data_IF_503777893773
#
_entry.id   IF_503777893773
#
_cell.length_a   1.000
_cell.length_b   1.000
_cell.length_c   1.000
_cell.angle_alpha   90.00
_cell.angle_beta   90.00
_cell.angle_gamma   90.00
#
_symmetry.space_group_name_H-M   'P 1'
#
loop_
_entity.id
_entity.type
_entity.pdbx_description
1 polymer ?
#
# COMPACT_ATOMS: atom_id res chain seq x y z
N UNK A 1 56.58 14.84 17.45
CA UNK A 1 55.02 13.83 18.16
C UNK A 1 53.56 14.24 18.59
N UNK A 2 53.99 15.85 18.72
CA UNK A 2 52.04 16.13 19.24
C UNK A 2 51.38 16.47 17.90
N UNK A 3 51.73 16.68 16.90
CA UNK A 3 50.84 16.47 15.55
C UNK A 3 50.06 15.35 15.25
N UNK A 4 50.35 14.47 15.34
CA UNK A 4 50.01 12.66 15.21
C UNK A 4 48.68 12.46 16.22
N UNK A 5 48.85 13.39 17.39
CA UNK A 5 47.84 13.03 18.93
C UNK A 5 46.67 13.71 18.28
N UNK A 6 46.91 15.19 17.68
CA UNK A 6 45.86 16.33 17.30
C UNK A 6 44.85 15.58 16.18
N UNK A 7 45.58 15.10 15.36
CA UNK A 7 44.63 14.49 14.08
C UNK A 7 43.77 13.17 14.68
N UNK A 8 44.10 12.18 15.34
CA UNK A 8 43.28 11.10 16.19
C UNK A 8 42.36 11.68 16.71
N UNK A 9 42.64 12.77 16.92
CA UNK A 9 41.57 13.19 18.07
C UNK A 9 40.14 13.78 17.31
N UNK A 10 40.70 14.92 15.80
CA UNK A 10 39.68 15.46 15.05
C UNK A 10 38.79 14.15 14.47
N UNK A 11 39.82 13.19 14.01
CA UNK A 11 39.20 11.88 13.27
C UNK A 11 38.14 11.07 14.67
N UNK A 12 38.17 10.77 15.85
CA UNK A 12 37.02 10.53 16.67
C UNK A 12 36.03 11.44 16.55
N UNK A 13 36.32 12.85 16.68
CA UNK A 13 34.90 13.68 16.98
C UNK A 13 34.19 13.81 15.67
N UNK A 14 35.01 13.24 14.31
CA UNK A 14 34.06 13.62 13.25
C UNK A 14 33.44 12.17 13.04
N UNK A 15 34.33 10.97 13.62
CA UNK A 15 33.25 9.68 13.71
C UNK A 15 31.83 9.74 14.47
N UNK A 16 32.07 10.26 15.90
CA UNK A 16 31.32 10.73 16.48
C UNK A 16 30.24 11.53 16.22
N UNK A 17 30.61 12.10 15.67
CA UNK A 17 29.65 13.22 15.00
C UNK A 17 28.39 12.85 13.98
N UNK A 18 29.31 11.93 13.29
CA UNK A 18 28.71 10.91 12.19
C UNK A 18 27.44 9.69 13.28
N UNK A 19 27.96 9.54 13.91
CA UNK A 19 26.93 8.51 14.57
C UNK A 19 25.83 8.88 15.20
N UNK A 20 25.55 10.41 15.36
CA UNK A 20 24.84 10.95 16.06
C UNK A 20 24.23 11.57 14.43
N UNK A 21 24.38 11.73 13.59
CA UNK A 21 23.55 12.14 12.54
C UNK A 21 22.47 11.13 11.91
N UNK A 22 22.51 9.82 12.60
CA UNK A 22 21.77 8.56 11.91
C UNK A 22 20.44 8.56 12.93
N UNK A 23 20.20 9.08 14.11
CA UNK A 23 18.87 9.78 14.90
C UNK A 23 17.81 10.13 13.89
N UNK A 24 17.81 10.69 13.35
CA UNK A 24 17.07 11.37 12.03
C UNK A 24 16.23 11.02 10.60
N UNK A 25 16.48 9.77 10.91
CA UNK A 25 15.71 8.94 10.04
C UNK A 25 14.70 8.24 9.90
N UNK A 26 15.33 7.26 11.56
CA UNK A 26 14.56 6.40 11.96
C UNK A 26 13.01 7.24 12.53
N UNK A 27 13.59 8.64 13.09
CA UNK A 27 11.88 9.05 13.46
C UNK A 27 11.17 9.51 12.38
N UNK A 28 11.60 9.86 11.31
CA UNK A 28 10.66 9.60 9.95
C UNK A 28 10.00 8.67 9.53
N UNK A 29 11.09 7.54 9.37
CA UNK A 29 10.27 5.88 9.38
C UNK A 29 8.90 6.18 9.96
N UNK A 30 9.30 6.41 11.61
CA UNK A 30 8.28 5.77 12.27
C UNK A 30 6.96 6.93 11.80
N UNK A 31 7.20 8.24 11.91
CA UNK A 31 6.20 8.86 11.62
C UNK A 31 5.49 8.43 10.56
N UNK A 32 6.33 8.41 9.14
CA UNK A 32 5.70 7.74 7.85
C UNK A 32 4.79 6.39 8.13
N UNK A 33 5.35 6.00 9.02
CA UNK A 33 4.43 4.45 9.34
C UNK A 33 3.16 4.75 9.81
N UNK A 34 3.17 5.84 10.30
CA UNK A 34 2.11 5.76 11.40
C UNK A 34 1.17 6.82 10.67
N UNK A 35 1.40 7.43 9.59
CA UNK A 35 0.82 7.90 8.83
C UNK A 35 -0.01 7.24 7.83
N UNK A 36 1.06 6.40 7.52
CA UNK A 36 0.51 5.29 6.26
C UNK A 36 -0.47 4.33 6.85
N UNK A 37 -0.32 3.95 8.15
CA UNK A 37 -1.26 3.48 9.11
C UNK A 37 -2.39 3.75 8.79
N UNK A 38 -2.30 4.81 9.38
CA UNK A 38 -4.07 6.19 9.74
C UNK A 38 -4.24 5.98 8.47
N UNK A 39 -3.97 5.74 7.22
CA UNK A 39 -4.41 6.32 5.52
C UNK A 39 -4.68 4.86 5.08
N UNK A 40 -4.20 3.87 5.51
CA UNK A 40 -4.63 2.31 5.17
C UNK A 40 -5.63 2.20 6.12
N UNK A 41 -6.12 2.51 7.01
CA UNK A 41 -7.87 2.36 8.01
C UNK A 41 -8.75 2.82 7.18
N UNK A 42 -8.09 4.60 6.86
CA UNK A 42 -9.28 5.27 6.44
C UNK A 42 -9.61 4.66 4.84
N UNK A 43 -8.73 4.13 4.12
CA UNK A 43 -9.10 3.89 2.27
C UNK A 43 -9.85 2.51 2.52
N UNK A 44 -9.79 1.48 3.66
CA UNK A 44 -10.05 0.55 4.42
C UNK A 44 -11.72 0.46 3.95
N UNK A 45 -12.11 1.91 4.79
CA UNK A 45 -13.64 1.81 5.20
C UNK A 45 -14.36 1.34 4.08
N UNK A 46 -13.30 2.45 2.58
CA UNK A 46 -14.00 2.34 0.93
C UNK A 46 -14.55 1.40 0.61
N UNK A 47 -14.03 0.33 1.36
CA UNK A 47 -14.77 -1.15 0.88
C UNK A 47 -15.61 -1.94 1.41
N UNK A 48 -15.35 -1.44 3.12
CA UNK A 48 -16.31 -2.42 4.16
C UNK A 48 -17.66 -1.68 4.22
N UNK A 49 -17.54 -0.42 4.31
CA UNK A 49 -18.58 0.44 4.92
C UNK A 49 -19.85 0.46 4.23
N UNK A 50 -20.77 0.22 4.74
CA UNK A 50 -22.22 0.60 4.29
C UNK A 50 -22.80 1.42 3.34
N UNK A 51 -22.18 2.85 4.49
CA UNK A 51 -21.95 4.14 4.46
C UNK A 51 -21.35 5.01 3.61
N UNK A 52 -20.18 4.37 2.99
CA UNK A 52 -19.50 4.88 2.17
C UNK A 52 -20.43 5.23 0.57
N UNK A 53 -19.75 6.32 -0.44
CA UNK A 53 -20.55 6.25 -1.14
C UNK A 53 -19.90 5.95 -2.80
N UNK A 54 -20.07 4.27 -3.14
CA UNK A 54 -19.44 3.59 -4.19
C UNK A 54 -20.14 3.94 -5.71
N UNK A 55 -20.94 5.20 -5.76
CA UNK A 55 -20.96 5.90 -6.57
C UNK A 55 -21.21 7.09 -6.77
N UNK A 56 -21.12 7.87 -8.17
CA UNK A 56 -21.31 9.50 -8.05
C UNK A 56 -22.75 9.78 -7.78
N UNK A 57 -23.44 8.76 -8.07
CA UNK A 57 -25.11 8.64 -7.77
C UNK A 57 -25.09 9.29 -6.44
N UNK A 58 -24.76 8.00 -5.53
CA UNK A 58 -24.97 7.94 -4.23
C UNK A 58 -24.26 9.06 -3.65
N UNK A 59 -23.07 9.74 -3.87
CA UNK A 59 -22.33 10.97 -3.59
C UNK A 59 -22.84 11.98 -3.73
N UNK A 60 -23.77 12.08 -5.09
CA UNK A 60 -24.99 13.08 -5.31
C UNK A 60 -25.92 12.94 -4.47
N UNK A 61 -26.21 12.27 -3.97
CA UNK A 61 -27.45 11.79 -3.26
C UNK A 61 -26.99 12.20 -1.64
N UNK A 62 -25.61 11.65 -1.21
CA UNK A 62 -25.08 12.16 0.16
C UNK A 62 -24.82 13.71 0.32
N UNK A 63 -24.59 14.69 -1.01
CA UNK A 63 -24.44 16.01 -0.90
C UNK A 63 -25.24 16.52 -0.78
N UNK A 64 -27.11 16.31 -1.94
CA UNK A 64 -27.87 16.66 -1.98
C UNK A 64 -28.70 16.73 -0.54
N UNK A 65 -28.56 15.96 -0.07
CA UNK A 65 -29.63 15.85 1.16
C UNK A 65 -28.51 15.70 2.50
N UNK A 66 -27.28 16.53 2.68
CA UNK A 66 -26.60 16.62 3.32
C UNK A 66 -26.46 15.76 4.41
N UNK A 67 -26.31 14.20 3.85
CA UNK A 67 -26.28 12.72 4.55
C UNK A 67 -24.74 12.79 5.39
N UNK A 68 -24.83 13.14 6.39
CA UNK A 68 -23.30 13.47 7.52
C UNK A 68 -22.37 12.49 7.50
N UNK A 69 -23.16 10.89 7.92
CA UNK A 69 -22.23 9.64 7.62
C UNK A 69 -21.51 9.22 6.56
N UNK A 70 -22.25 9.65 5.37
CA UNK A 70 -21.58 9.33 4.23
C UNK A 70 -20.60 10.47 3.65
N UNK A 71 -21.03 11.83 3.65
CA UNK A 71 -20.17 12.60 3.47
C UNK A 71 -18.70 12.82 4.35
N UNK A 72 -18.87 12.31 5.55
CA UNK A 72 -17.15 12.10 6.65
C UNK A 72 -16.50 10.92 5.81
N UNK A 73 -17.10 9.73 5.62
CA UNK A 73 -16.84 8.63 5.14
C UNK A 73 -15.56 8.90 3.97
N UNK A 74 -16.78 9.95 3.12
CA UNK A 74 -16.39 10.26 1.36
C UNK A 74 -14.87 11.37 1.65
N UNK A 75 -15.00 12.06 2.48
CA UNK A 75 -13.52 12.92 2.81
C UNK A 75 -12.57 12.30 3.30
N UNK A 76 -12.60 11.54 4.29
CA UNK A 76 -12.22 10.33 4.87
C UNK A 76 -11.29 9.89 3.99
N UNK A 77 -11.61 8.98 3.03
CA UNK A 77 -11.04 8.13 2.24
C UNK A 77 -10.29 8.95 1.39
N UNK A 78 -10.83 10.56 0.66
CA UNK A 78 -10.83 11.21 -0.22
C UNK A 78 -8.92 11.60 0.38
N UNK A 79 -9.20 11.85 1.84
CA UNK A 79 -7.69 12.56 2.33
C UNK A 79 -6.66 11.47 2.76
N UNK A 80 -6.78 9.94 2.95
CA UNK A 80 -6.44 9.54 2.80
C UNK A 80 -5.59 8.84 1.97
N UNK A 81 -6.17 8.89 0.59
CA UNK A 81 -5.80 8.63 -0.92
C UNK A 81 -4.70 9.97 -1.20
N UNK A 82 -5.02 11.33 -0.68
CA UNK A 82 -4.29 12.24 -1.48
C UNK A 82 -2.66 11.85 -0.23
N UNK A 83 -2.77 11.91 0.63
CA UNK A 83 -1.44 11.61 1.77
C UNK A 83 -0.91 10.21 1.40
N UNK A 84 -1.60 9.31 1.01
CA UNK A 84 -0.86 7.99 0.30
C UNK A 84 -0.14 8.80 -1.21
N UNK A 85 -0.87 9.77 -1.64
CA UNK A 85 -0.12 9.64 -3.49
C UNK A 85 0.67 10.44 -3.34
N UNK A 86 0.75 11.62 -2.04
CA UNK A 86 1.89 12.70 -1.59
C UNK A 86 2.73 11.97 -1.49
N UNK A 87 3.15 10.81 -0.50
CA UNK A 87 4.06 9.92 -0.09
C UNK A 87 4.42 9.40 -1.34
N UNK A 88 3.97 9.05 -2.50
CA UNK A 88 4.57 8.06 -3.11
C UNK A 88 5.64 8.16 -4.10
N UNK A 89 6.32 7.79 -3.03
CA UNK A 89 8.08 7.02 -3.11
C UNK A 89 8.79 5.61 -2.56
N UNK A 90 10.07 5.42 -3.40
CA UNK A 90 10.67 3.84 -3.12
C UNK A 90 10.34 3.65 -1.38
N UNK A 91 10.26 5.49 -0.45
CA UNK A 91 10.75 5.09 0.95
C UNK A 91 8.79 4.51 1.46
N UNK A 92 7.96 5.21 0.94
CA UNK A 92 6.84 4.59 1.55
C UNK A 92 6.30 3.82 0.70
N UNK A 93 6.90 2.75 -0.26
CA UNK A 93 6.36 2.03 -1.33
C UNK A 93 6.98 0.64 0.22
N UNK A 94 8.38 0.97 0.21
CA UNK A 94 9.03 0.15 1.35
C UNK A 94 8.07 -0.29 3.02
N UNK A 95 7.53 0.92 3.63
CA UNK A 95 7.01 1.22 4.50
C UNK A 95 5.62 0.35 3.93
N UNK A 96 4.96 0.48 2.73
CA UNK A 96 3.47 -0.35 2.94
C UNK A 96 3.41 -1.67 2.75
N UNK A 97 5.25 -2.36 2.19
CA UNK A 97 5.38 -3.68 1.92
C UNK A 97 5.21 -4.16 3.41
N UNK A 98 6.15 -3.23 4.15
CA UNK A 98 6.78 -3.74 5.82
C UNK A 98 5.48 -3.80 6.37
N UNK A 99 4.26 -2.89 6.09
CA UNK A 99 3.27 -2.96 6.88
C UNK A 99 2.17 -4.49 6.73
N UNK A 100 2.24 -4.78 5.12
CA UNK A 100 1.53 -5.81 4.58
C UNK A 100 2.09 -7.30 5.06
N UNK A 101 3.21 -6.75 5.29
CA UNK A 101 4.22 -8.25 5.73
C UNK A 101 3.62 -8.61 7.23
N UNK A 102 3.91 -7.86 8.48
CA UNK A 102 3.89 -7.23 9.10
C UNK A 102 2.44 -7.88 9.69
N UNK A 103 1.45 -7.07 8.95
CA UNK A 103 0.27 -6.96 10.07
C UNK A 103 -1.37 -7.91 9.18
N UNK A 104 -0.93 -8.36 8.03
CA UNK A 104 -1.88 -9.69 7.19
C UNK A 104 -2.07 -11.05 7.91
N UNK A 105 -1.21 -11.43 8.87
CA UNK A 105 -1.16 -12.65 9.42
C UNK A 105 -1.33 -12.50 10.97
N UNK A 106 -1.79 -11.14 11.66
CA UNK A 106 -2.06 -10.85 12.79
C UNK A 106 -3.74 -11.27 13.09
N UNK A 107 -3.94 -12.22 13.56
CA UNK A 107 -5.12 -12.89 14.18
C UNK A 107 -5.88 -12.32 14.64
N UNK A 108 -7.10 -12.03 15.00
CA UNK A 108 -7.96 -11.24 16.21
C UNK A 108 -7.81 -9.55 16.48
N UNK A 109 -6.72 -9.24 15.56
CA UNK A 109 -6.73 -8.07 15.34
C UNK A 109 -7.45 -7.36 14.36
N UNK A 110 -8.50 -6.26 14.56
CA UNK A 110 -9.30 -5.69 13.79
C UNK A 110 -8.30 -4.31 12.93
N UNK A 111 -7.67 -3.83 13.75
CA UNK A 111 -6.75 -2.76 13.37
C UNK A 111 -5.61 -3.29 12.01
N UNK A 112 -4.85 -4.26 12.55
CA UNK A 112 -4.29 -5.15 11.73
C UNK A 112 -4.63 -5.70 10.29
N UNK A 113 -5.91 -6.09 10.56
CA UNK A 113 -6.97 -6.36 9.39
C UNK A 113 -7.22 -5.24 8.22
N UNK A 114 -7.48 -3.86 8.92
CA UNK A 114 -8.03 -2.96 8.51
C UNK A 114 -6.49 -2.06 7.61
N UNK A 115 -5.07 -2.25 7.95
CA UNK A 115 -3.95 -1.76 7.80
C UNK A 115 -3.44 -2.49 6.44
N UNK A 116 -3.47 -4.02 7.16
CA UNK A 116 -3.31 -5.18 6.00
C UNK A 116 -4.32 -4.72 4.63
N UNK A 117 -5.41 -4.64 4.61
CA UNK A 117 -6.15 -4.83 3.57
C UNK A 117 -6.12 -3.32 2.98
N UNK A 118 -5.84 -2.40 3.88
CA UNK A 118 -5.80 -0.73 3.39
C UNK A 118 -4.43 -0.82 2.79
N UNK A 119 -2.93 -1.50 2.75
CA UNK A 119 -2.02 -1.63 2.93
C UNK A 119 -2.09 -2.03 1.10
N UNK A 120 -2.81 -3.37 0.72
CA UNK A 120 -2.87 -4.00 -0.32
C UNK A 120 -3.60 -3.10 -1.54
N UNK A 121 -4.75 -2.44 -1.30
CA UNK A 121 -5.25 -1.52 -1.86
C UNK A 121 -4.68 -0.14 -1.98
N UNK A 122 -3.26 0.14 -1.22
CA UNK A 122 -2.61 1.70 -1.45
C UNK A 122 -1.58 1.34 -2.52
N UNK A 123 -1.33 -0.75 -2.95
CA UNK A 123 -0.73 -0.60 -3.99
C UNK A 123 -0.92 -0.06 -5.40
N UNK A 124 -1.85 -0.23 -5.59
CA UNK A 124 -2.39 0.96 -6.76
C UNK A 124 -2.13 2.35 -7.16
N UNK A 125 -1.32 2.66 -5.85
CA UNK A 125 -0.94 4.25 -6.24
C UNK A 125 0.83 4.03 -6.82
N UNK A 126 1.24 2.84 -6.50
CA UNK A 126 2.39 2.37 -6.43
C UNK A 126 2.89 2.11 -8.33
N UNK A 127 3.02 3.03 -9.26
CA UNK A 127 2.58 1.67 -10.92
C UNK A 127 3.66 1.97 -11.72
N UNK A 128 4.78 2.65 -11.24
CA UNK A 128 5.98 2.24 -12.40
C UNK A 128 6.70 0.86 -12.45
N UNK A 129 7.52 1.02 -13.77
CA UNK A 129 7.98 -0.20 -13.61
C UNK A 129 9.25 -0.52 -12.70
N UNK A 130 9.45 0.15 -12.28
CA UNK A 130 10.54 0.10 -10.30
C UNK A 130 9.76 -0.36 -9.56
N UNK A 131 8.41 0.42 -9.58
CA UNK A 131 7.64 -0.18 -8.45
C UNK A 131 7.34 -1.73 -8.38
N UNK A 132 6.83 -1.80 -9.64
CA UNK A 132 6.40 -3.21 -9.99
C UNK A 132 7.24 -4.11 -9.56
N UNK A 133 8.80 -4.20 -10.52
CA UNK A 133 9.89 -4.92 -9.66
C UNK A 133 10.15 -4.90 -8.11
N UNK A 134 10.42 -4.13 -7.99
CA UNK A 134 10.38 -3.86 -6.43
C UNK A 134 9.11 -4.65 -5.36
N UNK A 135 8.27 -4.45 -5.55
CA UNK A 135 6.99 -5.23 -4.98
C UNK A 135 7.17 -6.40 -5.46
N UNK A 136 7.53 -6.93 -7.30
CA UNK A 136 7.23 -8.49 -7.04
C UNK A 136 8.37 -9.09 -6.29
N UNK A 137 9.37 -8.26 -6.01
CA UNK A 137 10.87 -9.15 -5.27
C UNK A 137 10.76 -9.09 -3.41
N UNK A 138 9.45 -8.76 -3.26
CA UNK A 138 9.15 -8.85 -1.33
C UNK A 138 8.05 -9.80 -2.04
N UNK A 139 7.23 -9.62 -3.24
CA UNK A 139 5.94 -10.93 -2.88
C UNK A 139 6.56 -12.45 -2.90
N UNK A 140 8.10 -12.79 -3.69
CA UNK A 140 8.69 -13.82 -3.82
C UNK A 140 9.56 -14.22 -2.35
N UNK A 141 9.61 -13.40 -1.78
CA UNK A 141 9.76 -13.89 -0.02
C UNK A 141 8.61 -13.78 0.47
N UNK A 142 7.46 -13.31 0.56
CA UNK A 142 6.33 -13.75 1.72
C UNK A 142 5.90 -14.86 1.87
N UNK A 143 5.62 -15.28 2.84
CA UNK A 143 3.82 -16.44 3.40
C UNK A 143 2.88 -16.75 1.90
N UNK A 144 3.03 -17.85 1.53
CA UNK A 144 1.85 -18.45 0.57
C UNK A 144 0.77 -17.28 1.23
N UNK A 145 0.25 -17.33 2.33
CA UNK A 145 -0.85 -16.96 3.11
C UNK A 145 -0.80 -15.35 2.86
N UNK A 146 0.08 -14.70 2.97
CA UNK A 146 0.31 -13.25 2.33
C UNK A 146 0.10 -13.24 1.25
N UNK A 147 0.87 -13.75 0.35
CA UNK A 147 0.31 -14.00 -1.27
C UNK A 147 -1.16 -14.00 -1.67
N UNK A 148 -1.33 -15.22 -1.28
CA UNK A 148 -2.88 -15.50 -1.41
C UNK A 148 -4.58 -14.39 -0.98
N UNK A 149 -4.09 -13.57 -0.11
CA UNK A 149 -4.45 -12.56 0.46
C UNK A 149 -4.38 -11.44 -0.96
N UNK A 150 -2.94 -11.15 -0.96
CA UNK A 150 -2.78 -9.92 -1.71
C UNK A 150 -3.29 -10.48 -2.77
N UNK A 151 -3.65 -11.08 -3.67
CA UNK A 151 -3.89 -11.53 -4.95
C UNK A 151 -5.49 -12.20 -4.48
N UNK A 152 -6.32 -11.90 -4.24
CA UNK A 152 -7.71 -11.56 -3.79
C UNK A 152 -9.15 -10.95 -4.91
N UNK A 153 -9.21 -11.43 -5.76
CA UNK A 153 -9.77 -10.58 -6.34
C UNK A 153 -9.95 -9.47 -6.36
N UNK A 154 -10.80 -9.16 -5.34
CA UNK A 154 -11.43 -7.79 -4.50
C UNK A 154 -10.64 -6.96 -4.89
N UNK A 155 -9.22 -6.88 -4.53
CA UNK A 155 -8.42 -5.56 -5.06
C UNK A 155 -8.57 -5.03 -6.28
N UNK A 156 -8.33 -3.58 -6.51
CA UNK A 156 -7.71 -3.00 -7.87
C UNK A 156 -6.59 -2.69 -8.28
N UNK A 157 -5.45 -3.05 -7.30
CA UNK A 157 -4.64 -2.85 -7.86
C UNK A 157 -3.64 -3.50 -8.94
N UNK A 158 -4.50 -4.42 -9.31
CA UNK A 158 -3.94 -4.71 -10.70
C UNK A 158 -4.47 -4.28 -12.13
N UNK A 159 -5.12 -3.14 -11.89
CA UNK A 159 -5.53 -2.50 -13.20
C UNK A 159 -4.75 -1.20 -13.27
N UNK A 160 -3.69 -1.21 -12.31
CA UNK A 160 -2.70 0.13 -12.29
C UNK A 160 -1.47 -0.33 -12.53
N UNK A 161 -0.81 -1.68 -13.25
CA UNK A 161 0.45 -2.14 -13.33
C UNK A 161 1.15 -1.72 -14.50
N UNK A 162 2.40 -1.14 -14.32
CA UNK A 162 3.33 -0.60 -15.50
C UNK A 162 3.13 -1.39 -16.94
N UNK A 163 3.90 -2.74 -16.06
CA UNK A 163 4.35 -4.35 -16.68
C UNK A 163 3.37 -5.53 -16.35
N UNK A 164 2.50 -5.45 -17.05
CA UNK A 164 1.53 -6.63 -17.17
C UNK A 164 1.75 -7.70 -17.43
N UNK A 165 3.00 -7.94 -17.84
CA UNK A 165 3.37 -8.78 -18.56
C UNK A 165 4.38 -9.85 -17.68
N UNK A 166 4.65 -9.01 -16.54
CA UNK A 166 5.57 -9.33 -15.64
C UNK A 166 5.01 -9.75 -14.40
N UNK A 167 3.82 -9.53 -14.00
CA UNK A 167 2.78 -9.74 -13.03
C UNK A 167 1.81 -11.32 -14.03
N UNK A 168 1.70 -11.29 -15.10
CA UNK A 168 0.89 -12.22 -15.71
C UNK A 168 1.81 -13.42 -15.17
N UNK A 169 3.49 -13.34 -15.56
CA UNK A 169 4.17 -14.27 -15.60
C UNK A 169 4.51 -14.94 -13.89
N UNK A 170 4.39 -14.05 -13.11
CA UNK A 170 4.42 -14.32 -12.08
C UNK A 170 3.35 -15.04 -11.45
N UNK A 171 2.19 -14.44 -11.37
CA UNK A 171 0.62 -15.45 -11.23
C UNK A 171 0.83 -17.02 -12.10
N UNK A 172 0.77 -17.08 -13.25
CA UNK A 172 1.53 -18.28 -13.62
C UNK A 172 2.21 -19.64 -12.95
N UNK A 173 3.41 -18.92 -12.56
CA UNK A 173 4.25 -19.70 -12.07
C UNK A 173 4.10 -19.51 -10.27
N UNK A 174 3.43 -18.99 -9.72
CA UNK A 174 3.88 -18.56 -8.30
C UNK A 174 3.31 -20.00 -7.66
N UNK A 175 3.75 -20.53 -6.46
CA UNK A 175 3.09 -21.66 -5.55
C UNK A 175 2.77 -20.81 -4.45
N UNK A 176 1.08 -20.58 -5.39
CA UNK A 176 0.20 -20.48 -4.74
C UNK A 176 -1.09 -21.46 -4.46
N UNK A 177 -1.76 -21.88 -3.38
CA UNK A 177 -2.75 -22.63 -3.49
C UNK A 177 -3.95 -21.45 -4.57
N UNK A 178 -4.10 -21.67 -5.27
CA UNK A 178 -5.10 -21.17 -6.37
C UNK A 178 -6.39 -22.02 -5.96
N UNK A 179 -6.66 -22.32 -5.18
CA UNK A 179 -8.11 -22.64 -4.74
C UNK A 179 -9.45 -22.09 -5.86
N UNK A 180 -9.35 -23.19 -7.05
CA UNK A 180 -10.24 -23.53 -8.20
C UNK A 180 -8.96 -22.60 -9.61
N UNK A 181 -8.75 -23.07 -10.50
CA UNK A 181 -7.87 -22.56 -11.61
C UNK A 181 -8.43 -21.87 -12.49
N UNK A 182 -9.96 -21.54 -11.95
CA UNK A 182 -10.73 -19.93 -12.60
C UNK A 182 -10.21 -18.85 -11.99
N UNK A 183 -9.60 -18.32 -10.79
CA UNK A 183 -9.01 -17.69 -10.38
C UNK A 183 -7.70 -16.84 -10.74
N UNK A 184 -6.92 -17.87 -11.22
CA UNK A 184 -5.70 -17.70 -11.97
C UNK A 184 -5.99 -16.67 -13.26
N UNK A 185 -7.01 -17.40 -14.00
CA UNK A 185 -7.71 -16.70 -15.31
C UNK A 185 -7.88 -15.67 -15.41
N UNK A 186 -9.13 -15.13 -14.29
CA UNK A 186 -9.65 -14.03 -13.72
C UNK A 186 -8.77 -12.98 -13.38
N UNK A 187 -7.32 -13.55 -12.46
CA UNK A 187 -6.56 -12.58 -12.54
C UNK A 187 -5.28 -11.68 -13.46
N UNK A 188 -5.06 -12.93 -14.32
CA UNK A 188 -4.21 -12.54 -15.71
C UNK A 188 -5.56 -11.71 -16.59
N UNK A 189 -6.91 -11.70 -16.17
CA UNK A 189 -7.72 -11.28 -17.08
C UNK A 189 -7.81 -9.60 -16.13
N UNK A 190 -7.64 -9.58 -15.25
CA UNK A 190 -7.52 -8.00 -14.35
C UNK A 190 -6.31 -7.35 -14.72
N UNK A 191 -5.50 -7.68 -14.94
CA UNK A 191 -3.85 -7.33 -15.45
C UNK A 191 -4.09 -7.02 -16.87
N UNK A 192 -4.72 -7.52 -17.48
CA UNK A 192 -5.31 -6.76 -18.82
C UNK A 192 -6.06 -5.74 -19.17
N UNK A 193 -7.09 -5.48 -18.12
CA UNK A 193 -8.04 -4.60 -18.25
C UNK A 193 -7.72 -3.30 -17.90
N UNK A 194 -8.11 -1.87 -18.19
CA UNK A 194 -8.34 -0.92 -17.69
C UNK A 194 -9.76 -0.71 -16.76
N UNK A 195 -9.11 -0.17 -15.20
CA UNK A 195 -9.98 -0.30 -14.63
C UNK A 195 -11.34 0.90 -15.00
N UNK A 196 -11.23 1.61 -15.80
CA UNK A 196 -12.78 1.90 -16.50
C UNK A 196 -13.95 0.72 -16.74
N UNK A 197 -13.10 -0.08 -17.34
CA UNK A 197 -13.86 -1.74 -17.68
C UNK A 197 -14.79 -2.30 -16.79
N UNK A 198 -14.19 -1.64 -15.26
CA UNK A 198 -14.76 -2.74 -13.39
C UNK A 198 -16.44 -1.83 -13.75
N UNK A 199 -17.11 -2.57 -13.59
CA UNK A 199 -18.28 -2.19 -12.87
C UNK A 199 -18.31 -1.75 -11.76
N UNK A 200 -19.28 -0.43 -11.72
CA UNK A 200 -19.12 0.90 -10.68
C UNK A 200 -17.95 1.64 -10.89
N UNK A 201 -18.01 2.77 -9.55
CA UNK A 201 -17.22 3.49 -9.65
C UNK A 201 -16.39 3.25 -8.17
N UNK A 202 -14.91 2.45 -8.68
CA UNK A 202 -14.09 2.43 -8.24
C UNK A 202 -13.34 3.50 -6.61
N UNK A 203 -13.02 3.70 -5.16
CA UNK A 203 -12.55 4.08 -5.06
C UNK A 203 -11.73 4.83 -5.22
N UNK A 204 -11.05 4.39 -6.03
CA UNK A 204 -9.58 4.97 -6.78
C UNK A 204 -10.01 6.26 -7.44
N UNK A 205 -11.43 6.28 -8.26
CA UNK A 205 -11.16 7.39 -9.03
C UNK A 205 -12.21 8.58 -7.97
N UNK A 206 -12.80 8.12 -7.01
CA UNK A 206 -13.69 8.88 -6.46
C UNK A 206 -13.01 10.88 -5.54
#
# INVERSE_FOLDING_TARGET
>A
MRIKKIVHLIMAIVVVCFLFFSGGDENKKINLMTVLKKSFSDIYVSRFSKDYPFTNNILYYCIKNNYAPCLRLYHQVKDAKNTIISYASDESLEITLDIIESECLVKNDPQSSMNCYGGIMSLYFYNSLENDKYILSRFEKYPGEINFLIFDFNFLWYYNRSDSDLWIRYVENADINWEYDGRVKNLIEMFNKDISEVRGEPWVFM
#
